data_IF_368724070102
#
_entry.id   IF_368724070102
#
_cell.length_a   1.000
_cell.length_b   1.000
_cell.length_c   1.000
_cell.angle_alpha   90.00
_cell.angle_beta   90.00
_cell.angle_gamma   90.00
#
_symmetry.space_group_name_H-M   'P 1'
#
loop_
_entity.id
_entity.type
_entity.pdbx_description
1 polymer ?
#
# COMPACT_ATOMS: atom_id res chain seq x y z
N UNK A 1 -14.01 16.25 -4.44
CA UNK A 1 -12.32 16.86 -4.18
C UNK A 1 -11.94 17.79 -5.22
N UNK A 2 -11.66 18.87 -4.39
CA UNK A 2 -10.40 19.83 -5.59
C UNK A 2 -9.74 19.39 -6.11
N UNK A 3 -9.38 18.45 -5.79
CA UNK A 3 -7.49 17.58 -6.34
C UNK A 3 -7.91 16.63 -6.38
N UNK A 4 -7.51 15.69 -7.56
CA UNK A 4 -7.22 14.23 -7.62
C UNK A 4 -6.05 14.44 -8.68
N UNK A 5 -5.75 13.48 -8.55
CA UNK A 5 -4.28 12.70 -9.05
C UNK A 5 -4.19 11.21 -9.89
N UNK A 6 -4.32 10.83 -10.85
CA UNK A 6 -3.85 10.11 -11.51
C UNK A 6 -2.18 9.24 -11.50
N UNK A 7 -2.09 8.44 -10.98
CA UNK A 7 -0.57 7.69 -11.20
C UNK A 7 -0.86 6.75 -11.47
N UNK A 8 0.09 6.08 -12.03
CA UNK A 8 0.43 4.60 -13.03
C UNK A 8 2.18 4.02 -12.81
N UNK A 9 1.67 2.88 -12.21
CA UNK A 9 3.93 2.19 -12.31
C UNK A 9 3.05 0.94 -12.80
N UNK A 10 4.07 0.77 -13.67
CA UNK A 10 4.58 -0.36 -14.20
C UNK A 10 5.56 -0.87 -14.06
N UNK A 11 5.07 -2.72 -14.13
CA UNK A 11 5.63 -3.08 -12.94
C UNK A 11 5.86 -4.48 -13.50
N UNK A 12 7.07 -5.42 -13.20
CA UNK A 12 7.48 -7.10 -14.27
C UNK A 12 6.88 -7.59 -12.44
N UNK A 13 6.99 -8.95 -12.96
CA UNK A 13 6.72 -10.21 -11.90
C UNK A 13 7.45 -10.20 -11.14
N UNK A 14 6.76 -10.25 -9.94
CA UNK A 14 7.63 -10.48 -8.72
C UNK A 14 8.05 -8.93 -7.82
N UNK A 15 7.27 -7.71 -8.49
CA UNK A 15 7.69 -6.40 -8.20
C UNK A 15 7.02 -6.40 -7.19
N UNK A 16 7.33 -6.08 -5.34
CA UNK A 16 6.90 -5.89 -4.39
C UNK A 16 6.98 -4.79 -3.85
N UNK A 17 6.12 -3.71 -3.58
CA UNK A 17 6.39 -2.24 -3.00
C UNK A 17 4.82 -2.21 -1.57
N UNK A 18 6.24 -1.54 -1.47
CA UNK A 18 4.95 -1.07 0.40
C UNK A 18 5.72 -1.60 1.56
N UNK A 19 4.86 -1.42 2.94
CA UNK A 19 3.85 -0.67 2.79
C UNK A 19 3.69 0.91 3.46
N UNK A 20 2.64 1.21 2.52
CA UNK A 20 3.13 3.10 2.77
C UNK A 20 1.56 3.43 2.79
N UNK A 21 1.18 4.23 4.01
CA UNK A 21 -0.04 5.04 4.60
C UNK A 21 -0.32 6.53 4.21
N UNK A 22 -0.56 7.09 3.72
CA UNK A 22 -0.81 8.51 3.21
C UNK A 22 -1.67 9.02 3.29
N UNK A 23 -1.78 10.60 4.01
CA UNK A 23 -2.37 11.50 4.28
C UNK A 23 -3.61 11.74 3.55
N UNK A 24 -4.25 10.75 2.04
CA UNK A 24 -4.90 10.83 1.24
C UNK A 24 -5.92 9.42 1.27
N UNK A 25 -6.72 9.71 0.62
CA UNK A 25 -7.98 8.39 0.16
C UNK A 25 -7.40 8.36 -1.21
N UNK A 26 -7.19 6.88 -1.39
CA UNK A 26 -6.88 6.10 -3.07
C UNK A 26 -7.48 5.10 -3.17
N UNK A 27 -7.80 5.45 -4.80
CA UNK A 27 -8.68 4.30 -5.13
C UNK A 27 -7.72 2.88 -6.28
N UNK A 28 -7.78 2.05 -6.00
CA UNK A 28 -6.53 1.37 -6.25
C UNK A 28 -7.16 0.45 -7.71
N UNK A 29 -6.55 -0.02 -9.04
CA UNK A 29 -6.86 -0.65 -9.78
C UNK A 29 -5.49 -1.22 -10.91
N UNK A 30 -5.74 -1.89 -11.69
CA UNK A 30 -4.89 -3.09 -12.37
C UNK A 30 -5.52 -2.53 -13.98
N UNK A 31 -4.73 -1.63 -14.65
CA UNK A 31 -5.03 -0.82 -16.21
C UNK A 31 -4.71 -1.95 -16.74
N UNK A 32 -4.35 -2.69 -16.90
CA UNK A 32 -3.91 -3.79 -18.29
C UNK A 32 -4.51 -4.97 -17.59
N UNK A 33 -4.23 -6.58 -18.38
CA UNK A 33 -4.67 -7.47 -18.34
C UNK A 33 -3.31 -8.27 -16.54
N UNK A 34 -2.87 -7.56 -16.45
CA UNK A 34 -2.12 -7.80 -15.06
C UNK A 34 -2.85 -8.37 -13.84
N UNK A 35 -1.97 -8.91 -12.68
CA UNK A 35 -3.00 -8.97 -11.31
C UNK A 35 -1.61 -9.23 -10.27
N UNK A 36 -2.26 -8.76 -9.33
CA UNK A 36 -1.56 -8.46 -8.31
C UNK A 36 -1.82 -8.92 -7.04
N UNK A 37 -1.22 -9.27 -5.85
CA UNK A 37 -1.92 -9.60 -4.31
C UNK A 37 -1.80 -8.28 -3.87
N UNK A 38 -2.83 -7.70 -3.64
CA UNK A 38 -3.22 -6.36 -3.00
C UNK A 38 -2.88 -6.32 -1.42
N UNK A 39 -2.05 -5.85 -0.58
CA UNK A 39 -2.18 -6.02 0.62
C UNK A 39 -2.58 -4.56 1.79
N UNK A 40 -3.44 -4.58 2.51
CA UNK A 40 -3.61 -3.48 3.39
C UNK A 40 -3.46 -3.47 4.80
N UNK A 41 -2.80 -3.06 5.49
CA UNK A 41 -2.69 -2.59 7.06
C UNK A 41 -3.17 -1.45 7.68
N UNK A 42 -3.94 -1.27 8.78
CA UNK A 42 -4.72 -0.41 9.43
C UNK A 42 -3.68 0.08 10.24
N UNK A 43 -2.74 1.64 10.04
CA UNK A 43 -2.28 2.15 10.64
C UNK A 43 -2.67 3.06 11.30
N UNK A 44 -4.17 3.69 11.52
CA UNK A 44 -4.86 4.52 12.37
C UNK A 44 -5.43 3.75 13.64
N UNK A 45 -4.77 5.19 14.65
CA UNK A 45 -5.00 4.73 16.08
C UNK A 45 -6.71 3.76 16.51
N UNK A 46 -6.42 3.43 16.91
CA UNK A 46 -7.90 2.81 17.61
C UNK A 46 -7.65 1.31 17.48
N UNK A 47 -9.11 0.64 17.64
CA UNK A 47 -9.08 -0.99 17.73
C UNK A 47 -8.68 -1.74 16.75
N UNK A 48 -8.66 -1.17 15.38
CA UNK A 48 -8.41 -1.66 14.19
C UNK A 48 -6.81 -1.33 13.95
N UNK A 49 -5.75 -0.86 14.52
CA UNK A 49 -5.15 -0.81 14.38
C UNK A 49 -3.99 -1.82 13.91
N UNK A 50 -3.42 -2.50 13.27
CA UNK A 50 -2.36 -3.51 12.88
C UNK A 50 -3.62 -4.69 12.10
N UNK A 51 -4.50 -4.04 11.84
CA UNK A 51 -5.31 -5.38 11.03
C UNK A 51 -5.14 -5.21 9.74
N UNK A 52 -5.24 -6.63 8.99
CA UNK A 52 -4.65 -6.91 7.88
C UNK A 52 -5.80 -7.58 7.00
N UNK A 53 -5.56 -7.18 5.67
CA UNK A 53 -6.82 -7.55 4.44
C UNK A 53 -5.54 -7.38 3.40
N UNK A 54 -5.94 -8.80 2.46
CA UNK A 54 -5.56 -9.28 1.39
C UNK A 54 -6.85 -9.71 0.27
N UNK A 55 -6.41 -8.97 -1.00
CA UNK A 55 -7.14 -9.61 -1.96
C UNK A 55 -6.34 -9.37 -3.45
N UNK A 56 -6.78 -10.63 -4.23
CA UNK A 56 -6.18 -10.34 -5.45
C UNK A 56 -7.12 -9.92 -6.69
N UNK A 57 -6.18 -8.10 -6.78
CA UNK A 57 -6.71 -7.41 -7.53
C UNK A 57 -6.43 -7.53 -9.10
N UNK A 58 -7.37 -7.56 -10.30
CA UNK A 58 -7.29 -7.82 -12.08
C UNK A 58 -7.91 -6.63 -12.45
N UNK A 59 -8.37 -6.88 -13.65
CA UNK A 59 -8.70 -5.53 -14.33
C UNK A 59 -10.31 -5.53 -13.97
N UNK A 60 -10.68 -6.53 -13.48
CA UNK A 60 -12.63 -6.87 -13.08
C UNK A 60 -12.59 -5.83 -11.60
N UNK A 61 -11.19 -5.18 -10.45
CA UNK A 61 -11.89 -4.58 -9.68
C UNK A 61 -10.94 -3.71 -9.05
N UNK A 62 -11.63 -2.96 -8.19
CA UNK A 62 -10.58 -1.80 -7.71
C UNK A 62 -11.17 -1.42 -6.50
N UNK A 63 -10.07 -1.35 -5.41
CA UNK A 63 -10.31 -0.91 -3.91
C UNK A 63 -9.94 0.37 -3.67
N UNK A 64 -11.10 0.44 -2.84
CA UNK A 64 -10.76 2.39 -2.02
C UNK A 64 -9.78 2.04 -0.82
N UNK A 65 -9.08 2.70 -0.63
CA UNK A 65 -8.14 2.26 0.42
C UNK A 65 -8.43 3.81 1.03
N UNK A 66 -9.14 3.96 2.64
CA UNK A 66 -8.78 5.44 3.28
C UNK A 66 -7.36 5.83 3.84
N UNK A 67 -7.52 7.17 3.52
CA UNK A 67 -6.17 7.53 4.45
C UNK A 67 -5.99 7.28 5.12
N UNK A 68 -4.85 6.68 5.78
CA UNK A 68 -3.86 5.90 7.61
C UNK A 68 -3.98 4.65 6.97
N UNK A 69 -4.40 3.84 6.01
CA UNK A 69 -4.06 2.75 5.73
C UNK A 69 -3.66 2.14 4.76
N UNK A 70 -2.12 1.27 5.37
CA UNK A 70 -0.74 1.28 4.76
C UNK A 70 -1.41 0.43 3.27
N UNK A 71 -0.98 0.50 2.39
CA UNK A 71 -1.02 0.03 1.03
C UNK A 71 0.08 -0.68 0.26
N UNK A 72 -0.09 -2.09 -0.18
CA UNK A 72 1.08 -2.35 -0.72
C UNK A 72 0.54 -3.58 -1.78
N UNK A 73 1.23 -4.36 -2.81
CA UNK A 73 1.43 -5.31 -3.78
C UNK A 73 2.10 -5.84 -3.67
N UNK A 74 2.29 -6.98 -4.95
CA UNK A 74 3.11 -8.12 -5.54
C UNK A 74 2.24 -8.45 -6.89
N UNK A 75 3.33 -8.06 -7.27
CA UNK A 75 2.59 -8.46 -9.08
C UNK A 75 2.73 -10.43 -9.34
N UNK A 76 1.90 -10.66 -9.90
CA UNK A 76 2.00 -12.28 -9.87
C UNK A 76 1.97 -12.77 -11.03
N UNK A 77 1.82 -11.56 -12.67
CA UNK A 77 1.60 -11.73 -13.83
C UNK A 77 2.92 -11.31 -14.27
N UNK A 78 3.38 -11.24 -15.41
CA UNK A 78 4.69 -11.38 -16.09
C UNK A 78 4.87 -10.22 -15.76
N UNK A 79 3.50 -9.08 -16.16
CA UNK A 79 3.51 -7.52 -15.53
C UNK A 79 2.47 -7.15 -15.19
N UNK A 80 2.35 -6.11 -14.59
CA UNK A 80 0.77 -5.11 -14.42
C UNK A 80 0.91 -3.57 -14.55
N UNK A 81 0.40 -2.94 -14.70
CA UNK A 81 -0.12 -1.85 -14.39
C UNK A 81 -0.71 -1.19 -13.39
N UNK A 82 -0.11 -0.29 -12.19
CA UNK A 82 -1.04 -0.54 -11.16
C UNK A 82 -1.27 0.82 -11.11
N UNK A 83 -2.42 1.24 -11.06
CA UNK A 83 -2.81 2.80 -10.97
C UNK A 83 -3.63 3.19 -9.45
N UNK A 84 -3.19 3.90 -9.15
CA UNK A 84 -3.93 5.14 -7.50
C UNK A 84 -4.49 6.41 -8.31
N UNK A 85 -5.80 6.38 -7.92
CA UNK A 85 -6.09 8.19 -8.27
C UNK A 85 -6.21 7.90 -6.59
N UNK A 86 -6.03 9.56 -6.31
CA UNK A 86 -5.86 10.08 -4.67
C UNK A 86 -6.39 11.35 -5.27
N UNK A 87 -6.90 11.64 -3.87
CA UNK A 87 -7.67 13.04 -3.86
C UNK A 87 -7.21 14.23 -3.13
N UNK A 88 -5.00 14.20 -2.81
CA UNK A 88 -4.55 15.26 -2.86
C UNK A 88 -3.21 15.47 -3.66
N UNK A 89 -1.99 16.15 -3.45
CA UNK A 89 -1.32 16.15 -3.83
C UNK A 89 -0.18 15.96 -2.82
N UNK A 90 0.96 15.34 -3.43
CA UNK A 90 2.03 15.32 -2.47
C UNK A 90 2.26 16.61 -2.05
N UNK A 91 3.00 16.72 -0.73
CA UNK A 91 3.56 18.39 -0.39
C UNK A 91 4.77 17.74 0.78
N UNK A 92 5.71 18.53 1.10
CA UNK A 92 6.28 18.25 1.86
C UNK A 92 5.83 18.77 3.79
N UNK A 93 4.89 19.33 3.72
CA UNK A 93 4.46 19.44 4.85
C UNK A 93 3.39 18.72 5.35
N UNK A 94 3.07 17.50 4.48
CA UNK A 94 2.29 16.61 4.58
C UNK A 94 2.97 15.63 5.54
N UNK A 95 4.43 15.50 5.08
CA UNK A 95 5.20 14.01 5.14
C UNK A 95 4.98 13.69 6.98
N UNK A 96 4.74 14.25 8.09
CA UNK A 96 4.64 13.64 8.32
C UNK A 96 3.59 13.19 9.09
N UNK A 97 2.71 13.25 8.58
CA UNK A 97 1.28 11.95 8.17
C UNK A 97 1.42 10.99 7.62
N UNK A 98 2.94 11.14 7.01
CA UNK A 98 2.81 9.64 6.27
C UNK A 98 3.05 8.44 7.61
N UNK A 99 3.54 6.81 7.35
CA UNK A 99 3.40 5.99 8.12
C UNK A 99 4.01 4.81 7.32
N UNK A 100 4.31 3.99 7.52
CA UNK A 100 5.07 2.84 6.71
C UNK A 100 5.49 1.91 7.65
N UNK A 101 4.98 0.72 7.11
CA UNK A 101 5.05 -0.82 7.96
C UNK A 101 5.92 -1.80 7.08
N UNK A 102 6.89 -2.53 7.89
CA UNK A 102 7.37 -3.60 6.43
C UNK A 102 6.99 -4.44 6.74
N UNK A 103 6.80 -5.15 5.19
CA UNK A 103 5.91 -5.84 4.55
C UNK A 103 6.35 -7.16 4.80
N UNK A 104 7.54 -7.29 5.65
CA UNK A 104 8.01 -8.90 6.19
C UNK A 104 7.65 -9.05 7.72
N UNK A 105 6.97 -8.06 7.96
CA UNK A 105 6.68 -8.29 9.74
C UNK A 105 6.08 -9.76 9.52
N UNK A 106 6.65 -10.61 10.56
CA UNK A 106 5.95 -11.78 10.52
C UNK A 106 4.71 -11.46 11.82
N UNK A 107 4.65 -10.65 12.67
CA UNK A 107 3.60 -10.25 13.57
C UNK A 107 1.84 -10.21 12.24
N UNK A 108 2.15 -9.63 11.50
CA UNK A 108 1.28 -9.47 10.42
C UNK A 108 0.48 -10.40 9.63
N UNK A 109 1.17 -11.86 9.33
CA UNK A 109 0.70 -13.04 8.65
C UNK A 109 0.24 -12.49 7.74
N UNK A 110 0.96 -11.41 6.74
CA UNK A 110 0.47 -11.61 5.56
C UNK A 110 1.37 -12.25 4.27
N UNK A 111 0.19 -12.94 4.00
CA UNK A 111 0.17 -14.00 3.08
C UNK A 111 1.29 -13.73 1.43
N UNK A 112 2.31 -13.50 1.01
CA UNK A 112 2.84 -12.92 -0.29
C UNK A 112 3.74 -14.73 -0.81
N UNK A 113 3.45 -14.27 -2.10
CA UNK A 113 3.71 -15.00 -3.03
C UNK A 113 4.98 -15.83 -3.40
N UNK A 114 6.09 -16.61 -3.27
CA UNK A 114 7.11 -16.32 -3.75
C UNK A 114 8.38 -15.64 -3.45
N UNK A 115 8.01 -14.92 -1.21
CA UNK A 115 8.85 -13.60 -1.04
C UNK A 115 10.15 -13.44 -1.43
N UNK A 116 11.02 -15.04 -1.26
CA UNK A 116 12.23 -15.36 -1.85
C UNK A 116 12.53 -14.41 -3.15
N UNK A 117 11.62 -14.61 -3.47
CA UNK A 117 11.76 -13.91 -5.26
C UNK A 117 11.78 -12.47 -5.70
N UNK A 118 11.39 -11.64 -4.34
CA UNK A 118 10.54 -10.81 -4.59
C UNK A 118 11.45 -9.44 -4.71
N UNK A 119 11.09 -8.50 -5.68
CA UNK A 119 12.05 -7.18 -6.19
C UNK A 119 11.87 -6.50 -5.25
N UNK A 120 12.53 -6.10 -4.13
CA UNK A 120 11.72 -4.74 -3.04
C UNK A 120 12.99 -3.77 -2.95
N UNK A 121 12.43 -2.63 -2.79
CA UNK A 121 13.60 -1.79 -3.18
C UNK A 121 14.32 -1.78 -1.34
N UNK A 122 15.32 -0.57 -1.84
CA UNK A 122 15.90 -0.89 -0.12
C UNK A 122 14.93 0.01 0.79
N UNK A 123 14.47 1.03 0.69
CA UNK A 123 13.47 1.67 1.32
C UNK A 123 12.53 1.02 1.78
N UNK A 124 11.77 -0.11 0.79
CA UNK A 124 10.74 -0.54 1.33
C UNK A 124 11.42 -1.88 2.56
N UNK A 125 12.58 -2.10 2.32
CA UNK A 125 12.89 -3.28 3.21
C UNK A 125 13.60 -3.11 4.55
N UNK A 126 13.45 -1.55 4.96
CA UNK A 126 14.26 -1.09 5.93
C UNK A 126 12.75 -0.15 6.81
N UNK A 127 11.71 -0.21 6.14
CA UNK A 127 10.32 0.44 7.34
C UNK A 127 9.97 -0.56 8.43
N UNK A 128 9.78 0.32 9.10
CA UNK A 128 9.69 -0.26 10.85
C UNK A 128 8.70 -1.58 10.79
N UNK A 129 9.06 -2.53 12.04
CA UNK A 129 7.75 -3.16 12.09
C UNK A 129 6.75 -3.02 12.93
N UNK A 130 5.61 -3.50 12.73
CA UNK A 130 4.20 -2.90 13.72
C UNK A 130 4.35 -2.68 15.04
N UNK A 131 5.14 -3.13 15.70
CA UNK A 131 5.80 -2.72 17.10
C UNK A 131 6.28 -1.57 17.70
N UNK A 132 6.79 -0.72 16.14
CA UNK A 132 8.22 0.37 16.02
C UNK A 132 6.91 1.37 14.94
N UNK A 133 5.39 1.07 15.32
CA UNK A 133 4.82 2.38 13.78
C UNK A 133 4.25 3.37 15.20
N UNK A 134 4.16 4.46 15.10
CA UNK A 134 3.65 5.03 15.59
C UNK A 134 1.96 5.01 14.97
N UNK A 135 1.07 4.90 15.82
CA UNK A 135 -0.68 4.71 15.25
C UNK A 135 -0.73 6.34 14.71
N UNK A 136 -1.57 6.63 13.15
CA UNK A 136 -1.89 7.47 12.82
C UNK A 136 -2.90 8.46 13.59
N UNK A 137 -2.84 9.66 14.33
CA UNK A 137 -3.99 10.16 14.88
C UNK A 137 -5.19 10.43 13.71
N UNK A 138 -6.87 10.50 14.20
CA UNK A 138 -7.27 10.99 13.40
C UNK A 138 -7.62 12.29 12.80
N UNK A 139 -7.69 12.81 13.74
CA UNK A 139 -6.94 14.48 14.08
C UNK A 139 -6.47 14.86 12.60
N UNK A 140 -4.81 14.11 12.27
CA UNK A 140 -3.89 14.51 11.68
C UNK A 140 -4.12 13.24 10.18
N UNK A 141 -5.49 12.85 10.10
CA UNK A 141 -6.30 12.42 8.46
C UNK A 141 -7.02 13.14 7.84
#
# INVERSE_FOLDING_TARGET
ADKLQNNISFNKKNTLRGLHAEPWDKYVSIADEGRVIGTWVDLREGDSFGNVYQTIIDASKGIFVPRGVANGFQVLSDKAAYTYLVNDYWALELKPKYAFVNYADSNLGIQWENLEEAEVSEADKNHPLLKDVKPLKKEDL
#
